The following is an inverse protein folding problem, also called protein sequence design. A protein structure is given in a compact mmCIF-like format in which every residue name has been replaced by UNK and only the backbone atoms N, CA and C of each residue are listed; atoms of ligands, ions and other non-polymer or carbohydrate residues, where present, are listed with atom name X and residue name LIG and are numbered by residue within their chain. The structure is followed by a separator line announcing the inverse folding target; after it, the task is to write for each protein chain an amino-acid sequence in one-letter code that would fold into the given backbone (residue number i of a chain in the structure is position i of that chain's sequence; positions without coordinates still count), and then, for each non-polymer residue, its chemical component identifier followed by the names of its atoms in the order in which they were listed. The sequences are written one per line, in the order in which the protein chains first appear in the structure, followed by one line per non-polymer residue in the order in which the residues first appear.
data_IF_715288947250
#
_entry.id   IF_715288947250
#
_cell.length_a   1.000
_cell.length_b   1.000
_cell.length_c   1.000
_cell.angle_alpha   90.00
_cell.angle_beta   90.00
_cell.angle_gamma   90.00
#
_symmetry.space_group_name_H-M   'P 1'
#
loop_
_entity.id
_entity.type
_entity.pdbx_description
1 polymer ?
#
# COMPACT_ATOMS: atom_id res chain seq x y z
N UNK A 1 3.29 29.01 0.19
CA UNK A 1 2.67 30.02 -1.14
C UNK A 1 3.69 29.74 -2.41
N UNK A 2 2.81 29.67 -3.15
CA UNK A 2 3.06 29.41 -4.60
C UNK A 2 2.19 30.41 -5.07
N UNK A 3 3.05 32.00 -5.36
CA UNK A 3 2.35 33.12 -6.55
C UNK A 3 2.45 32.70 -7.69
N UNK A 4 1.48 32.58 -8.85
CA UNK A 4 1.38 32.70 -10.28
C UNK A 4 1.55 34.37 -10.83
N UNK A 5 2.15 34.78 -10.13
CA UNK A 5 2.45 36.16 -10.67
C UNK A 5 3.56 36.86 -11.56
N UNK A 6 3.62 37.88 -12.13
CA UNK A 6 4.59 38.84 -12.21
C UNK A 6 5.88 39.19 -11.87
N UNK A 7 6.98 39.28 -11.71
CA UNK A 7 7.89 39.39 -10.86
C UNK A 7 7.70 41.13 -10.65
N UNK A 8 6.84 42.37 -11.36
CA UNK A 8 7.03 43.36 -10.85
C UNK A 8 5.94 43.45 -10.19
N UNK A 9 5.37 42.58 -9.44
CA UNK A 9 4.56 43.13 -8.42
C UNK A 9 4.79 42.56 -6.89
N UNK A 10 6.32 42.22 -7.08
CA UNK A 10 6.83 41.40 -5.82
C UNK A 10 6.98 42.21 -4.02
N UNK A 11 6.96 43.48 -4.50
CA UNK A 11 6.99 44.58 -3.28
C UNK A 11 5.36 44.31 -2.51
N UNK A 12 4.35 44.60 -3.32
CA UNK A 12 3.04 44.79 -3.40
C UNK A 12 2.43 43.44 -2.74
N UNK A 13 2.87 42.15 -3.16
CA UNK A 13 2.75 40.90 -2.67
C UNK A 13 3.18 40.52 -1.31
N UNK A 14 4.42 41.47 -0.95
CA UNK A 14 5.61 41.04 0.09
C UNK A 14 4.70 41.76 1.35
N UNK A 15 4.27 43.03 0.62
CA UNK A 15 3.05 43.81 2.14
C UNK A 15 2.48 42.96 2.31
N UNK A 16 1.82 42.36 1.25
CA UNK A 16 0.21 41.71 1.64
C UNK A 16 0.23 41.17 2.37
N UNK A 17 1.36 40.02 1.84
CA UNK A 17 1.07 38.57 2.83
C UNK A 17 2.44 38.30 3.62
N UNK A 18 2.80 39.83 4.24
CA UNK A 18 3.74 39.77 4.94
C UNK A 18 5.05 39.02 5.02
N UNK A 19 5.41 38.77 3.93
CA UNK A 19 7.09 38.15 3.62
C UNK A 19 7.90 39.01 3.08
N UNK A 20 9.35 39.10 3.53
CA UNK A 20 10.27 39.84 2.76
C UNK A 20 10.62 39.61 1.86
N UNK A 21 11.17 40.11 0.44
CA UNK A 21 11.65 40.06 -0.82
C UNK A 21 12.89 39.20 -0.66
N UNK A 22 13.82 39.23 -0.25
CA UNK A 22 14.67 38.18 0.97
C UNK A 22 14.42 36.63 0.76
N UNK A 23 13.21 36.59 0.84
CA UNK A 23 12.65 35.12 1.32
C UNK A 23 11.93 34.59 -0.05
N UNK A 24 12.05 35.47 -1.04
CA UNK A 24 11.67 35.06 -2.52
C UNK A 24 12.34 34.18 -3.37
N UNK A 25 12.35 32.41 -3.62
CA UNK A 25 12.85 31.63 -4.76
C UNK A 25 12.18 32.08 -5.90
N UNK A 26 13.35 32.54 -6.72
CA UNK A 26 12.94 32.72 -8.20
C UNK A 26 12.74 31.32 -8.70
N UNK A 27 12.38 30.73 -9.39
CA UNK A 27 12.07 29.72 -10.39
C UNK A 27 12.98 30.11 -11.74
N UNK A 28 13.86 29.55 -12.48
CA UNK A 28 14.24 29.68 -13.65
C UNK A 28 12.88 29.48 -14.83
N UNK A 29 13.23 30.00 -15.92
CA UNK A 29 12.80 30.07 -17.18
C UNK A 29 11.86 28.36 -17.64
N UNK A 30 12.55 27.47 -16.85
CA UNK A 30 12.41 26.24 -17.56
C UNK A 30 12.18 25.61 -16.25
N UNK A 31 11.64 26.10 -15.26
CA UNK A 31 11.47 25.22 -14.00
C UNK A 31 10.13 25.26 -13.97
N UNK A 32 8.83 24.66 -13.10
CA UNK A 32 8.11 24.76 -13.05
C UNK A 32 7.25 23.76 -11.73
N UNK A 33 6.29 23.99 -11.18
CA UNK A 33 6.53 23.48 -9.82
C UNK A 33 4.98 22.39 -10.28
N UNK A 34 5.10 20.98 -10.29
CA UNK A 34 3.75 20.57 -9.80
C UNK A 34 3.64 19.40 -8.70
N UNK A 35 1.92 19.17 -8.59
CA UNK A 35 1.82 17.89 -7.46
C UNK A 35 2.63 16.96 -7.33
N UNK A 36 3.07 16.62 -6.03
CA UNK A 36 3.79 15.61 -5.88
C UNK A 36 3.19 14.23 -6.75
N UNK A 37 3.76 13.16 -7.13
CA UNK A 37 3.18 12.30 -7.27
C UNK A 37 2.48 11.47 -6.04
N UNK A 38 1.26 10.66 -5.91
CA UNK A 38 0.83 9.53 -5.33
C UNK A 38 0.49 8.02 -5.90
N UNK A 39 1.39 7.39 -5.24
CA UNK A 39 1.93 5.62 -5.82
C UNK A 39 0.42 4.87 -4.72
N UNK A 40 -0.07 4.57 -4.86
CA UNK A 40 -1.67 4.16 -4.61
C UNK A 40 -1.13 2.30 -4.30
N UNK A 41 0.03 1.68 -4.64
CA UNK A 41 0.38 0.47 -4.59
C UNK A 41 1.77 0.17 -4.97
N UNK A 42 2.25 -0.27 -3.71
CA UNK A 42 3.85 -0.39 -4.05
C UNK A 42 4.22 -1.23 -2.90
N UNK A 43 4.94 -2.85 -3.32
CA UNK A 43 5.57 -3.77 -2.41
C UNK A 43 7.05 -2.94 -2.12
N UNK A 44 6.90 -2.47 -0.87
CA UNK A 44 8.28 -2.06 -0.22
C UNK A 44 9.48 -3.17 0.42
N UNK A 45 9.09 -4.22 0.22
CA UNK A 45 9.90 -5.54 0.33
C UNK A 45 11.05 -6.25 -0.90
N UNK A 46 9.78 -5.86 -2.32
CA UNK A 46 10.06 -6.44 -3.06
C UNK A 46 10.84 -5.85 -4.56
N UNK A 47 11.16 -4.26 -3.56
CA UNK A 47 12.34 -3.31 -4.03
C UNK A 47 13.80 -4.01 -4.27
N UNK A 48 14.51 -4.79 -4.02
CA UNK A 48 15.47 -5.69 -3.96
C UNK A 48 15.53 -6.54 -5.04
N UNK A 49 14.80 -6.65 -5.82
CA UNK A 49 14.46 -7.51 -6.95
C UNK A 49 13.92 -6.82 -8.14
N UNK A 50 13.39 -5.57 -7.64
CA UNK A 50 12.64 -5.00 -9.09
C UNK A 50 13.54 -4.53 -10.10
N UNK A 51 12.78 -4.84 -11.88
CA UNK A 51 13.66 -5.26 -12.76
C UNK A 51 14.19 -6.48 -13.24
N UNK A 52 14.28 -7.27 -12.41
CA UNK A 52 14.42 -8.69 -12.72
C UNK A 52 13.17 -9.69 -12.47
N UNK A 53 13.05 -10.82 -13.05
CA UNK A 53 12.41 -11.71 -12.56
C UNK A 53 10.90 -11.84 -12.88
N UNK A 54 10.90 -11.24 -14.01
CA UNK A 54 9.56 -10.97 -14.40
C UNK A 54 8.70 -12.08 -15.66
N UNK A 55 9.37 -13.44 -15.53
CA UNK A 55 9.44 -14.17 -16.39
C UNK A 55 8.39 -15.51 -16.42
N UNK A 56 7.74 -14.99 -15.13
CA UNK A 56 7.13 -16.18 -14.49
C UNK A 56 5.63 -15.87 -14.55
N UNK A 57 4.37 -17.05 -14.56
CA UNK A 57 3.07 -16.46 -13.94
C UNK A 57 3.04 -15.86 -12.75
N UNK A 58 1.60 -14.99 -12.06
CA UNK A 58 1.66 -14.63 -11.16
C UNK A 58 1.97 -15.53 -10.08
N UNK A 59 1.29 -16.74 -10.00
CA UNK A 59 1.46 -17.64 -8.76
C UNK A 59 2.95 -18.38 -8.46
N UNK A 60 3.81 -18.69 -9.96
CA UNK A 60 5.01 -19.12 -9.89
C UNK A 60 5.46 -18.19 -9.42
N UNK A 61 5.96 -16.82 -10.08
CA UNK A 61 6.26 -15.71 -9.77
C UNK A 61 6.52 -15.50 -8.14
N UNK A 62 5.16 -15.56 -7.26
CA UNK A 62 4.86 -15.30 -5.87
C UNK A 62 5.87 -16.84 -5.39
N UNK A 63 5.88 -17.80 -5.79
CA UNK A 63 6.04 -18.98 -4.82
C UNK A 63 7.83 -19.22 -5.35
N UNK A 64 8.11 -18.57 -6.87
CA UNK A 64 9.80 -18.65 -6.84
C UNK A 64 10.82 -17.72 -6.62
N UNK A 65 10.05 -16.40 -6.49
CA UNK A 65 10.78 -15.09 -5.78
C UNK A 65 9.81 -14.09 -4.86
N UNK A 66 8.92 -14.26 -4.68
CA UNK A 66 8.31 -12.99 -3.76
C UNK A 66 8.76 -13.55 -2.69
N UNK A 67 7.64 -14.78 -2.32
CA UNK A 67 7.70 -15.08 -0.70
C UNK A 67 8.93 -15.97 -0.31
N UNK A 68 9.73 -16.22 -1.07
CA UNK A 68 11.52 -16.30 -0.32
C UNK A 68 12.28 -15.09 -0.19
N UNK A 69 11.88 -14.06 -1.00
CA UNK A 69 12.38 -12.90 -0.99
C UNK A 69 12.02 -11.90 0.79
N UNK A 70 10.73 -12.08 0.61
CA UNK A 70 9.82 -11.11 1.23
C UNK A 70 10.18 -12.16 3.32
N UNK A 71 10.57 -13.46 2.70
CA UNK A 71 10.62 -13.93 4.12
C UNK A 71 12.17 -13.61 4.88
N UNK A 72 13.21 -12.91 4.26
CA UNK A 72 14.35 -12.38 4.62
C UNK A 72 14.11 -11.31 5.57
N UNK A 73 12.90 -10.86 5.57
CA UNK A 73 12.59 -9.01 6.47
C UNK A 73 12.63 -9.80 7.91
N UNK A 74 12.32 -10.88 8.50
CA UNK A 74 12.48 -11.31 9.58
C UNK A 74 13.78 -10.89 10.58
N UNK A 75 15.18 -10.50 9.18
CA UNK A 75 16.50 -9.66 9.51
C UNK A 75 16.31 -7.92 9.83
N UNK A 76 16.23 -7.19 10.35
CA UNK A 76 16.15 -5.98 10.66
C UNK A 76 17.05 -5.00 9.66
N UNK A 77 18.27 -5.46 9.46
CA UNK A 77 19.35 -4.89 8.82
C UNK A 77 19.07 -5.02 7.52
N UNK A 78 18.47 -6.26 7.13
CA UNK A 78 18.08 -6.43 5.77
C UNK A 78 16.90 -5.12 5.34
N UNK A 79 15.90 -5.28 6.49
CA UNK A 79 14.67 -4.78 5.62
C UNK A 79 15.05 -3.35 6.24
N UNK A 80 15.80 -2.82 7.01
CA UNK A 80 16.30 -1.38 7.07
C UNK A 80 17.59 -0.82 5.93
N UNK A 81 18.05 -1.75 5.29
CA UNK A 81 18.87 -1.11 3.69
C UNK A 81 17.64 -1.37 2.91
N UNK A 82 17.14 -2.43 2.61
CA UNK A 82 15.74 -2.30 1.68
C UNK A 82 14.81 -1.17 1.58
N UNK A 83 14.32 -1.07 2.65
CA UNK A 83 13.52 0.22 2.96
C UNK A 83 13.60 1.31 3.06
N UNK A 84 15.03 1.48 3.46
CA UNK A 84 15.99 3.14 3.52
C UNK A 84 16.24 3.03 2.03
N UNK A 85 16.63 2.32 0.85
CA UNK A 85 16.54 2.27 -0.61
C UNK A 85 15.38 2.70 -1.18
N UNK A 86 14.34 2.27 -0.70
CA UNK A 86 12.72 2.33 -1.99
C UNK A 86 12.67 3.46 -1.32
N UNK A 87 12.15 4.23 -0.13
CA UNK A 87 11.90 5.27 0.35
C UNK A 87 12.49 6.52 -0.63
N UNK A 88 14.02 6.36 -0.15
CA UNK A 88 14.62 7.42 -0.66
C UNK A 88 14.67 7.27 -2.49
N UNK A 89 14.24 6.48 -3.06
CA UNK A 89 14.33 6.18 -4.34
C UNK A 89 13.01 6.92 -5.05
N UNK A 90 11.93 6.44 -4.34
CA UNK A 90 10.80 6.67 -4.97
C UNK A 90 10.50 8.69 -4.73
N UNK A 91 10.85 9.05 -3.43
CA UNK A 91 11.23 10.61 -2.87
C UNK A 91 11.59 11.39 -4.07
N UNK A 92 13.03 10.84 -4.43
CA UNK A 92 13.77 11.63 -4.65
C UNK A 92 13.40 11.80 -7.04
N UNK A 93 12.39 10.43 -7.13
CA UNK A 93 11.70 10.63 -8.35
C UNK A 93 9.93 11.72 -8.45
N UNK A 94 9.89 12.00 -7.03
CA UNK A 94 8.92 12.81 -7.01
C UNK A 94 7.52 12.05 -6.24
N UNK A 95 7.68 10.46 -6.23
CA UNK A 95 6.60 10.29 -5.04
C UNK A 95 6.43 10.89 -3.53
N UNK A 96 5.70 11.57 -3.81
CA UNK A 96 5.10 12.02 -2.27
C UNK A 96 4.51 11.67 -0.79
N UNK A 97 3.73 10.36 -1.78
CA UNK A 97 2.66 10.01 -0.99
C UNK A 97 2.82 8.61 -1.40
N UNK A 98 3.24 7.63 -0.55
CA UNK A 98 3.10 6.36 -1.38
C UNK A 98 1.98 4.89 -0.19
N UNK A 99 1.33 4.28 -0.73
CA UNK A 99 0.47 3.11 -0.01
C UNK A 99 1.49 1.81 -0.05
N UNK A 100 1.79 1.79 1.28
CA UNK A 100 3.24 0.64 1.18
C UNK A 100 2.75 -0.98 1.81
N UNK A 101 2.64 -2.00 0.88
CA UNK A 101 2.83 -3.60 1.41
C UNK A 101 4.41 -3.68 1.84
N UNK A 102 4.42 -3.85 3.32
CA UNK A 102 5.37 -4.37 3.87
C UNK A 102 5.45 -5.61 3.70
N UNK A 103 5.69 -6.57 4.99
CA UNK A 103 5.68 -8.04 5.34
C UNK A 103 4.88 -8.59 6.47
N UNK A 104 4.21 -9.68 6.46
CA UNK A 104 4.30 -10.46 7.46
C UNK A 104 4.92 -9.98 8.68
N UNK A 105 6.14 -9.25 9.06
CA UNK A 105 7.03 -9.19 10.21
C UNK A 105 6.41 -7.47 10.41
N UNK A 106 5.80 -8.03 12.10
CA UNK A 106 5.19 -6.62 12.41
C UNK A 106 6.56 -5.42 12.69
N UNK A 107 7.54 -5.76 13.39
CA UNK A 107 8.67 -5.22 13.78
C UNK A 107 9.41 -4.43 12.77
N UNK A 108 9.26 -4.87 11.73
CA UNK A 108 10.49 -4.47 10.57
C UNK A 108 9.35 -3.60 9.56
N UNK A 109 8.09 -4.15 9.68
CA UNK A 109 7.06 -2.62 9.40
C UNK A 109 6.79 -1.90 9.69
N UNK A 110 6.99 -1.71 11.29
CA UNK A 110 7.11 -0.50 11.89
C UNK A 110 8.54 0.32 11.58
N UNK A 111 9.70 -0.56 11.27
CA UNK A 111 10.64 0.32 11.10
C UNK A 111 10.38 0.76 9.57
N UNK A 112 9.61 0.35 8.64
CA UNK A 112 9.29 1.01 7.24
C UNK A 112 9.21 2.38 7.77
N UNK A 113 7.98 2.28 8.72
CA UNK A 113 7.11 3.34 8.92
C UNK A 113 7.93 4.58 9.40
N UNK A 114 9.23 4.19 10.65
CA UNK A 114 9.78 4.93 10.93
C UNK A 114 10.89 5.39 10.10
N UNK A 115 11.40 4.60 8.85
CA UNK A 115 12.31 5.29 7.59
C UNK A 115 11.56 6.12 6.65
N UNK A 116 9.96 5.64 7.11
CA UNK A 116 9.10 7.21 6.13
C UNK A 116 8.90 8.27 6.91
N UNK A 117 8.89 8.11 7.83
CA UNK A 117 8.98 9.60 9.10
C UNK A 117 10.09 10.37 8.48
N UNK A 118 11.11 9.50 9.56
CA UNK A 118 12.43 10.00 9.02
C UNK A 118 12.89 10.99 7.96
N UNK A 119 12.11 10.09 6.70
CA UNK A 119 12.66 10.91 5.06
C UNK A 119 12.08 12.42 4.72
N UNK A 120 10.72 12.01 5.60
CA UNK A 120 9.43 12.92 5.61
C UNK A 120 8.52 12.95 4.67
N UNK A 121 8.54 11.41 3.89
CA UNK A 121 7.56 10.84 3.33
C UNK A 121 5.91 11.08 3.55
N UNK A 122 4.82 11.51 2.85
CA UNK A 122 3.17 10.77 3.47
C UNK A 122 3.16 9.30 3.21
N UNK A 123 2.81 8.35 3.59
CA UNK A 123 2.26 7.37 3.69
C UNK A 123 1.31 6.40 4.60
N UNK A 124 0.78 5.23 3.86
CA UNK A 124 0.06 4.57 4.51
C UNK A 124 1.20 2.73 4.54
N UNK A 125 1.37 2.60 5.76
CA UNK A 125 2.01 1.46 5.52
C UNK A 125 1.14 0.66 6.21
N UNK A 126 1.55 -1.03 5.53
CA UNK A 126 0.73 -1.95 6.04
C UNK A 126 1.63 -3.25 6.57
N UNK A 127 1.89 -4.06 7.61
CA UNK A 127 1.57 -5.34 8.00
C UNK A 127 0.97 -5.86 6.97
N UNK A 128 1.21 -7.08 6.26
CA UNK A 128 0.67 -7.77 5.24
C UNK A 128 0.38 -8.79 6.67
N UNK A 129 -0.92 -9.72 6.07
CA UNK A 129 -1.75 -10.51 6.47
C UNK A 129 -1.86 -11.68 5.92
N UNK A 130 -1.51 -13.08 6.14
CA UNK A 130 -1.21 -13.85 5.27
C UNK A 130 -1.46 -15.42 5.87
N UNK A 131 -2.49 -16.28 6.66
CA UNK A 131 -2.43 -17.22 6.87
C UNK A 131 -2.83 -18.73 5.79
N UNK A 132 -2.90 -18.36 5.09
CA UNK A 132 -3.12 -19.09 3.71
C UNK A 132 -1.73 -19.40 2.86
N UNK A 133 -0.53 -20.15 2.90
CA UNK A 133 0.20 -20.14 1.83
C UNK A 133 0.66 -21.83 1.62
N UNK A 134 -0.06 -22.98 0.85
CA UNK A 134 0.47 -24.11 0.96
C UNK A 134 1.66 -24.34 0.12
N UNK A 135 1.92 -23.37 -0.91
CA UNK A 135 3.00 -23.11 -1.54
C UNK A 135 4.63 -22.74 -1.00
N UNK A 136 4.98 -21.96 -0.12
CA UNK A 136 5.77 -21.73 0.73
C UNK A 136 5.16 -21.25 2.14
N UNK A 137 5.35 -22.85 2.93
CA UNK A 137 4.41 -22.74 4.30
C UNK A 137 5.27 -21.86 5.67
N UNK A 138 6.87 -21.56 5.40
CA UNK A 138 7.43 -20.77 6.16
C UNK A 138 6.55 -19.40 6.23
N UNK A 139 6.49 -19.32 5.15
CA UNK A 139 5.99 -17.52 5.32
C UNK A 139 4.57 -17.40 5.38
N UNK A 140 3.99 -17.66 6.19
CA UNK A 140 2.52 -17.53 6.65
C UNK A 140 2.57 -17.41 8.14
N UNK A 141 1.27 -16.99 8.73
CA UNK A 141 0.88 -16.60 9.88
C UNK A 141 0.00 -17.79 10.09
N UNK A 142 -0.35 -18.36 11.80
CA UNK A 142 -1.59 -18.69 12.58
C UNK A 142 -2.57 -17.35 12.66
N UNK A 143 -3.88 -17.88 12.09
CA UNK A 143 -5.04 -16.56 11.77
C UNK A 143 -4.61 -16.21 13.48
N UNK A 144 -4.63 -16.42 14.63
CA UNK A 144 -4.90 -15.50 15.30
C UNK A 144 -3.54 -15.04 16.26
N UNK A 145 -2.63 -15.31 15.13
CA UNK A 145 -0.94 -14.77 15.50
C UNK A 145 -1.35 -13.29 14.69
N UNK A 146 -1.63 -13.30 13.39
CA UNK A 146 -1.78 -12.56 12.47
C UNK A 146 -2.87 -11.57 12.93
N UNK A 147 -4.09 -11.89 13.38
CA UNK A 147 -5.00 -10.77 14.15
C UNK A 147 -4.21 -9.93 15.28
N UNK A 148 -3.73 -10.74 16.27
CA UNK A 148 -3.04 -10.15 17.47
C UNK A 148 -1.91 -9.95 16.67
N UNK A 149 -0.78 -9.67 16.09
CA UNK A 149 0.60 -9.23 15.11
C UNK A 149 -0.09 -7.77 14.70
N UNK A 150 -1.33 -7.51 13.74
CA UNK A 150 -1.89 -6.22 13.70
C UNK A 150 -2.44 -5.88 14.48
N UNK A 151 -3.62 -5.88 15.26
CA UNK A 151 -4.15 -5.07 16.28
C UNK A 151 -2.61 -4.68 17.22
N UNK A 152 -1.21 -5.54 17.12
CA UNK A 152 0.19 -4.66 17.64
C UNK A 152 0.25 -3.94 17.11
N UNK A 153 0.39 -4.04 15.64
CA UNK A 153 1.27 -3.06 14.44
C UNK A 153 0.41 -1.61 14.53
N UNK A 154 -0.72 -1.94 14.55
CA UNK A 154 -2.22 -0.38 14.35
C UNK A 154 -1.71 0.16 15.79
N UNK A 155 -1.46 -0.48 17.03
CA UNK A 155 -1.46 0.09 18.12
C UNK A 155 -0.33 0.83 18.13
N UNK A 156 0.94 0.16 17.58
CA UNK A 156 2.04 0.80 17.98
C UNK A 156 2.26 1.73 17.04
N UNK A 157 1.76 2.05 15.74
CA UNK A 157 2.46 2.54 14.49
C UNK A 157 1.34 4.01 15.34
N UNK A 158 0.08 4.43 15.71
CA UNK A 158 -0.74 5.20 15.78
C UNK A 158 0.07 5.75 17.29
N UNK A 159 0.72 4.84 18.45
CA UNK A 159 1.15 5.86 19.37
C UNK A 159 2.24 6.27 18.71
N UNK A 160 3.08 6.45 18.07
CA UNK A 160 3.99 6.88 17.14
C UNK A 160 3.64 8.45 16.98
N UNK A 161 2.83 8.64 17.10
CA UNK A 161 1.86 9.90 16.44
C UNK A 161 2.61 10.86 15.01
N UNK A 162 2.78 9.88 14.20
CA UNK A 162 3.74 10.40 13.27
C UNK A 162 2.62 11.21 12.48
N UNK A 163 2.93 12.75 12.24
CA UNK A 163 1.71 13.71 11.32
C UNK A 163 1.47 13.11 10.46
N UNK A 164 2.18 12.15 8.94
CA UNK A 164 2.23 12.00 7.99
C UNK A 164 1.82 10.54 7.86
N UNK A 165 2.44 9.52 8.81
CA UNK A 165 2.21 8.36 8.36
C UNK A 165 1.13 7.63 8.86
N UNK A 166 0.18 6.57 8.54
CA UNK A 166 -0.79 5.70 8.43
C UNK A 166 -0.74 4.24 9.04
N UNK A 167 -1.21 3.34 9.80
CA UNK A 167 -1.40 2.48 9.18
C UNK A 167 -2.19 1.71 8.45
N UNK A 168 -2.55 1.07 7.66
CA UNK A 168 -3.22 0.62 6.39
C UNK A 168 -3.63 -0.95 6.65
N UNK A 169 -4.77 -1.24 6.81
CA UNK A 169 -5.15 -2.86 7.09
C UNK A 169 -5.03 -4.01 5.66
N UNK A 170 -4.08 -4.95 5.69
CA UNK A 170 -3.58 -5.67 4.68
C UNK A 170 -3.51 -6.50 4.69
N UNK A 171 -4.72 -7.85 4.20
CA UNK A 171 -4.88 -8.77 3.53
C UNK A 171 -4.44 -9.03 2.72
N UNK A 172 -2.93 -9.90 2.27
CA UNK A 172 -2.61 -9.57 1.22
C UNK A 172 -3.46 -10.02 -0.03
N UNK A 173 -4.31 -10.57 -0.17
CA UNK A 173 -5.45 -11.36 -1.19
C UNK A 173 -5.95 -12.34 -0.87
N UNK A 174 -7.46 -12.14 -1.44
CA UNK A 174 -7.98 -13.28 -0.89
C UNK A 174 -7.42 -14.65 -0.71
N UNK A 175 -6.87 -15.60 -1.88
CA UNK A 175 -6.34 -16.70 -1.39
C UNK A 175 -5.68 -16.78 -0.71
N UNK A 176 -5.22 -15.92 0.38
CA UNK A 176 -3.36 -15.97 0.92
C UNK A 176 -4.74 -15.64 2.64
N UNK A 177 -5.80 -15.62 2.97
CA UNK A 177 -6.43 -15.57 4.21
C UNK A 177 -7.57 -16.11 3.96
N UNK A 178 -7.41 -16.81 5.34
CA UNK A 178 -8.85 -17.47 5.79
C UNK A 178 -9.77 -16.64 6.09
N UNK A 179 -11.34 -16.62 5.49
CA UNK A 179 -12.34 -16.26 6.28
C UNK A 179 -12.70 -15.75 7.38
N UNK A 180 -12.39 -16.73 8.30
CA UNK A 180 -11.98 -15.72 9.35
C UNK A 180 -11.10 -14.88 9.48
N UNK A 181 -9.85 -14.78 8.98
CA UNK A 181 -8.61 -14.02 9.32
C UNK A 181 -9.15 -12.20 8.33
N UNK A 182 -10.02 -12.37 7.61
CA UNK A 182 -10.77 -11.51 6.51
C UNK A 182 -11.63 -10.85 7.32
N UNK A 183 -12.66 -11.50 7.99
CA UNK A 183 -13.87 -11.14 8.75
C UNK A 183 -13.38 -10.25 10.12
N UNK A 184 -12.17 -11.21 10.71
CA UNK A 184 -11.48 -10.25 11.77
C UNK A 184 -10.80 -8.62 11.43
N UNK A 185 -10.37 -8.75 9.98
CA UNK A 185 -9.16 -7.61 9.93
C UNK A 185 -10.50 -6.58 9.63
N UNK A 186 -11.59 -7.09 8.90
CA UNK A 186 -12.76 -6.23 8.80
C UNK A 186 -13.25 -5.42 9.91
N UNK A 187 -13.72 -6.39 11.17
CA UNK A 187 -14.03 -5.86 12.13
C UNK A 187 -13.00 -5.00 12.63
N UNK A 188 -11.18 -4.82 12.58
CA UNK A 188 -10.28 -4.09 13.00
C UNK A 188 -10.54 -2.85 12.79
N UNK A 189 -10.78 -2.99 10.94
CA UNK A 189 -10.74 -1.63 10.17
C UNK A 189 -11.51 -1.07 10.25
N UNK A 190 -13.05 -1.21 10.96
CA UNK A 190 -14.02 -1.20 11.16
C UNK A 190 -14.15 -0.30 12.66
N UNK A 191 -13.50 -0.40 13.47
CA UNK A 191 -13.21 -0.25 14.89
C UNK A 191 -12.16 0.75 14.86
N UNK A 192 -11.23 0.83 14.11
CA UNK A 192 -10.35 1.93 14.55
C UNK A 192 -10.36 2.76 13.45
N UNK A 193 -11.42 2.64 12.13
CA UNK A 193 -11.80 3.69 11.42
C UNK A 193 -10.62 3.63 10.24
N UNK A 194 -10.05 2.41 10.10
CA UNK A 194 -8.38 2.48 9.12
C UNK A 194 -8.90 2.40 7.97
N UNK A 195 -8.33 2.74 7.00
CA UNK A 195 -7.84 2.35 5.52
C UNK A 195 -7.90 0.91 5.63
N UNK A 196 -8.38 -0.01 4.18
CA UNK A 196 -7.65 -1.31 3.92
C UNK A 196 -6.92 -1.11 2.91
N UNK A 197 -6.14 -1.92 2.68
CA UNK A 197 -5.35 -2.52 0.79
C UNK A 197 -5.79 -3.89 0.70
N UNK A 198 -5.51 -4.45 -0.68
CA UNK A 198 -5.08 -5.67 -1.08
C UNK A 198 -5.30 -5.45 -2.20
N UNK A 199 -4.99 -6.82 -2.99
CA UNK A 199 -5.08 -7.46 -5.03
C UNK A 199 -6.56 -8.05 -4.79
N UNK A 200 -7.63 -7.54 -6.24
CA UNK A 200 -8.34 -7.99 -6.62
C UNK A 200 -8.36 -8.42 -8.15
N UNK A 201 -9.01 -9.79 -8.56
CA UNK A 201 -8.95 -9.70 -9.76
C UNK A 201 -7.98 -9.57 -10.96
N UNK A 202 -6.73 -9.88 -10.68
CA UNK A 202 -5.11 -9.29 -11.15
C UNK A 202 -5.34 -10.07 -12.38
N UNK A 203 -5.31 -12.09 -12.42
CA UNK A 203 -5.75 -12.43 -13.26
C UNK A 203 -6.50 -13.76 -13.34
N UNK A 204 -6.47 -14.57 -14.04
CA UNK A 204 -7.78 -15.46 -14.48
C UNK A 204 -7.57 -16.72 -13.37
N UNK A 205 -6.07 -17.13 -13.35
CA UNK A 205 -6.20 -18.47 -12.18
C UNK A 205 -6.04 -17.79 -11.21
N UNK A 206 -5.92 -16.80 -10.52
CA UNK A 206 -6.31 -16.21 -9.45
C UNK A 206 -7.71 -16.42 -8.84
N UNK A 207 -8.46 -15.70 -9.85
CA UNK A 207 -9.83 -16.09 -10.30
C UNK A 207 -10.56 -17.26 -10.11
N UNK A 208 -9.78 -18.31 -10.40
CA UNK A 208 -9.84 -19.52 -9.78
C UNK A 208 -9.67 -19.66 -9.03
N UNK A 209 -8.85 -20.03 -8.17
CA UNK A 209 -8.57 -20.03 -6.86
C UNK A 209 -9.58 -20.11 -6.24
N UNK A 210 -9.98 -18.51 -6.37
CA UNK A 210 -10.65 -17.43 -5.60
C UNK A 210 -11.87 -18.33 -5.64
N UNK A 211 -12.72 -18.58 -6.88
CA UNK A 211 -14.07 -19.28 -6.73
C UNK A 211 -13.92 -20.66 -6.28
N UNK A 212 -12.82 -21.51 -6.00
CA UNK A 212 -12.56 -22.54 -5.43
C UNK A 212 -12.78 -22.82 -3.98
N UNK A 213 -12.12 -21.67 -3.65
CA UNK A 213 -11.86 -21.33 -2.06
C UNK A 213 -12.74 -20.75 -1.28
N UNK A 214 -13.23 -20.10 -1.77
CA UNK A 214 -14.74 -19.18 -1.45
C UNK A 214 -16.05 -19.75 -2.48
N UNK A 215 -16.50 -20.88 -2.42
CA UNK A 215 -17.39 -21.28 -3.03
C UNK A 215 -19.02 -20.46 -2.99
N UNK A 216 -19.18 -19.94 -1.34
CA UNK A 216 -20.52 -19.57 -0.89
C UNK A 216 -20.36 -17.91 -1.32
N UNK A 217 -19.06 -17.41 -2.12
CA UNK A 217 -19.34 -16.03 -2.42
C UNK A 217 -19.69 -15.74 -4.22
N UNK A 218 -20.70 -15.20 -4.76
CA UNK A 218 -20.75 -14.86 -6.00
C UNK A 218 -19.58 -14.84 -6.79
N UNK A 219 -18.70 -13.41 -6.09
CA UNK A 219 -17.51 -13.15 -7.03
C UNK A 219 -16.54 -12.47 -5.94
N UNK A 220 -15.24 -12.28 -6.37
CA UNK A 220 -14.14 -11.99 -5.73
C UNK A 220 -14.54 -10.91 -5.20
N UNK A 221 -15.34 -9.39 -5.76
CA UNK A 221 -15.35 -8.60 -4.36
C UNK A 221 -16.64 -8.66 -3.57
N UNK A 222 -17.37 -9.20 -3.62
CA UNK A 222 -18.47 -9.85 -2.60
C UNK A 222 -17.70 -10.79 -1.44
N UNK A 223 -16.63 -11.40 -1.97
CA UNK A 223 -15.51 -11.82 -0.71
C UNK A 223 -15.33 -10.64 0.35
N UNK A 224 -14.54 -9.53 -0.29
CA UNK A 224 -14.29 -8.32 0.64
C UNK A 224 -15.16 -7.73 1.08
N UNK A 225 -16.49 -7.39 0.42
CA UNK A 225 -17.48 -6.72 0.67
C UNK A 225 -18.11 -7.33 1.74
N UNK A 226 -18.69 -8.57 2.28
CA UNK A 226 -19.28 -9.23 3.11
C UNK A 226 -18.57 -9.37 4.56
N UNK A 227 -17.09 -9.55 4.00
CA UNK A 227 -16.05 -9.16 5.26
C UNK A 227 -15.66 -8.07 5.60
N UNK A 228 -16.52 -7.05 5.29
CA UNK A 228 -16.37 -5.48 5.64
C UNK A 228 -14.92 -4.89 5.59
N UNK A 229 -14.75 -5.64 3.95
CA UNK A 229 -12.84 -4.78 3.93
C UNK A 229 -13.17 -4.08 2.46
N UNK A 230 -14.55 -4.29 2.05
CA UNK A 230 -14.55 -3.21 0.64
C UNK A 230 -15.54 -2.02 1.36
N UNK A 231 -14.59 -1.13 1.68
CA UNK A 231 -15.04 -0.27 2.07
C UNK A 231 -15.26 1.62 1.20
N UNK A 232 -14.82 3.09 2.14
CA UNK A 232 -14.84 3.99 1.36
C UNK A 232 -13.08 4.36 1.31
N UNK A 233 -12.77 3.60 2.57
CA UNK A 233 -11.18 3.50 2.58
C UNK A 233 -10.44 2.88 2.29
N UNK A 234 -11.21 1.69 1.02
CA UNK A 234 -10.61 1.14 0.85
C UNK A 234 -9.86 1.00 -0.62
N UNK A 235 -8.49 0.28 -1.22
CA UNK A 235 -7.80 0.20 -2.00
C UNK A 235 -7.32 -0.80 -2.61
N UNK A 236 -8.05 -1.14 -4.18
CA UNK A 236 -7.99 -2.46 -4.26
C UNK A 236 -7.12 -2.70 -5.16
N UNK A 237 -6.09 -3.56 -5.75
CA UNK A 237 -4.77 -3.37 -6.63
C UNK A 237 -5.94 -4.26 -8.01
N UNK A 238 -4.77 -3.50 -9.05
CA UNK A 238 -5.19 -4.45 -10.21
C UNK A 238 -6.59 -4.20 -10.88
N UNK A 239 -7.25 -5.05 -10.77
CA UNK A 239 -8.87 -5.34 -11.36
C UNK A 239 -8.82 -5.42 -12.53
N UNK A 240 -8.01 -6.18 -13.35
CA UNK A 240 -8.10 -6.02 -14.44
C UNK A 240 -9.20 -7.21 -14.84
N UNK A 241 -10.29 -7.84 -14.12
CA UNK A 241 -11.03 -8.61 -14.35
C UNK A 241 -12.31 -8.76 -13.84
N UNK A 242 -12.16 -7.52 -13.01
CA UNK A 242 -13.68 -6.62 -12.74
C UNK A 242 -15.05 -6.81 -13.26
N UNK A 243 -16.07 -7.03 -13.41
CA UNK A 243 -17.50 -7.47 -13.80
C UNK A 243 -18.12 -5.85 -13.72
N UNK A 244 -18.83 -5.33 -14.64
CA UNK A 244 -19.50 -4.56 -14.47
C UNK A 244 -20.26 -4.56 -13.41
N UNK A 245 -20.99 -5.62 -12.60
CA UNK A 245 -21.74 -5.92 -11.47
C UNK A 245 -20.58 -5.51 -10.15
N UNK A 246 -19.71 -6.06 -10.31
CA UNK A 246 -18.38 -5.59 -9.22
C UNK A 246 -18.59 -4.20 -9.03
N UNK A 247 -18.19 -3.47 -10.52
CA UNK A 247 -17.99 -2.07 -10.72
C UNK A 247 -19.12 -1.31 -10.09
N UNK A 248 -20.13 -1.56 -10.35
CA UNK A 248 -21.13 -0.73 -9.59
C UNK A 248 -21.11 -0.70 -8.05
N UNK A 249 -20.51 -2.21 -7.68
CA UNK A 249 -20.29 -2.51 -6.32
C UNK A 249 -18.96 -1.63 -5.39
N UNK A 250 -18.63 -1.34 -5.90
CA UNK A 250 -17.15 -0.70 -6.00
C UNK A 250 -17.70 0.97 -5.86
N UNK A 251 -18.48 1.45 -6.65
CA UNK A 251 -19.50 2.59 -6.79
C UNK A 251 -19.90 2.65 -5.63
N UNK A 252 -20.82 1.99 -5.17
CA UNK A 252 -21.53 1.45 -4.19
C UNK A 252 -20.56 1.86 -2.44
N UNK A 253 -19.98 1.36 -2.42
CA UNK A 253 -19.38 1.16 -1.22
C UNK A 253 -18.02 2.55 -1.04
N UNK A 254 -17.77 3.47 -2.16
CA UNK A 254 -16.73 4.27 -2.29
C UNK A 254 -15.54 3.72 -2.41
N UNK A 255 -15.73 2.29 -2.84
CA UNK A 255 -13.76 1.67 -2.79
C UNK A 255 -13.55 2.40 -4.48
N UNK A 256 -12.04 2.43 -3.96
CA UNK A 256 -10.79 2.90 -4.60
C UNK A 256 -10.55 1.85 -5.52
N UNK A 257 -9.85 2.00 -6.69
CA UNK A 257 -8.74 0.80 -7.80
C UNK A 257 -7.61 1.32 -7.79
N UNK A 258 -6.30 0.87 -7.50
CA UNK A 258 -4.99 0.95 -7.82
C UNK A 258 -5.00 0.39 -9.30
N UNK A 259 -4.57 1.03 -10.40
CA UNK A 259 -4.41 0.80 -11.48
C UNK A 259 -3.05 0.62 -11.52
N UNK A 260 -2.33 -0.56 -12.12
CA UNK A 260 -1.40 -1.07 -12.14
C UNK A 260 -0.61 -1.42 -13.05
N UNK A 261 -0.45 -0.41 -14.13
CA UNK A 261 -0.19 -0.81 -15.76
C UNK A 261 0.94 -1.33 -16.21
N UNK A 262 1.86 -0.91 -15.59
CA UNK A 262 3.19 -2.04 -15.77
C UNK A 262 3.72 -3.01 -15.20
N UNK A 263 2.81 -3.66 -14.12
CA UNK A 263 2.54 -4.97 -13.56
C UNK A 263 1.46 -5.88 -14.22
N UNK A 264 0.65 -4.95 -14.81
CA UNK A 264 -0.57 -6.07 -15.17
C UNK A 264 0.15 -6.38 -16.80
N UNK A 265 1.07 -5.78 -17.49
CA UNK A 265 1.99 -6.22 -18.78
C UNK A 265 2.82 -6.57 -19.05
N UNK A 266 3.62 -6.55 -17.59
CA UNK A 266 5.48 -7.66 -17.36
C UNK A 266 5.15 -9.11 -17.33
#
# INVERSE_FOLDING_TARGET
IVFLEQNDQQEQLAKKWGFKTSDIRELSNHEFFMPGMVDTHIHAPQYSFTGTRVDLPLLQWLTTYTFPTEAKYKDSDFAEEVYTRVVRRTLKNGTTTACYFATIYTDTSLLLAEIIDKFGQRAFVGKVCMDMNDSVPQYKEITADSIQETERFVKELLEKKYPRVQPVITPRFGPSCTEDLLCALGDLAQAHDLHVQSHISENEEELKLVENMFPAYQNYTELYDKNKLLTSKAVMAHACYLSEEELKLFSLRGAAISHCPNSNFS
#
